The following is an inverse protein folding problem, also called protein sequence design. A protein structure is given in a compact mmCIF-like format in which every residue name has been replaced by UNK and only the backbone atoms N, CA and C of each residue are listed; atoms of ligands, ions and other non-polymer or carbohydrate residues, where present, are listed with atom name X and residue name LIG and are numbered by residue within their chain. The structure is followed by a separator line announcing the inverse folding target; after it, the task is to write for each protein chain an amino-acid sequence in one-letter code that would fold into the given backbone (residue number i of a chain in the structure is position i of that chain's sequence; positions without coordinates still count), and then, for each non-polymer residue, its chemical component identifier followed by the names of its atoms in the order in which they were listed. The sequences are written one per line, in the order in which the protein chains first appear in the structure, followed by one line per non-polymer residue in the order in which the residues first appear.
data_IF_020041561400
#
_entry.id   IF_020041561400
#
_cell.length_a   1.000
_cell.length_b   1.000
_cell.length_c   1.000
_cell.angle_alpha   90.00
_cell.angle_beta   90.00
_cell.angle_gamma   90.00
#
_symmetry.space_group_name_H-M   'P 1'
#
loop_
_entity.id
_entity.type
_entity.pdbx_description
1 polymer ?
#
# COMPACT_ATOMS: atom_id res chain seq x y z
N UNK A 1 -26.43 5.01 -11.48
CA UNK A 1 -26.65 4.67 -10.35
C UNK A 1 -25.47 4.29 -9.21
N UNK A 2 -24.70 3.01 -9.70
CA UNK A 2 -23.86 2.11 -9.01
C UNK A 2 -22.20 3.18 -8.79
N UNK A 3 -21.69 3.88 -10.03
CA UNK A 3 -20.91 5.15 -10.24
C UNK A 3 -20.59 5.57 -8.51
N UNK A 4 -22.12 6.86 -8.43
CA UNK A 4 -21.96 7.97 -8.45
C UNK A 4 -21.73 7.66 -6.53
N UNK A 5 -22.90 6.62 -6.38
CA UNK A 5 -22.81 5.64 -5.29
C UNK A 5 -20.97 5.16 -4.73
N UNK A 6 -20.64 4.54 -6.07
CA UNK A 6 -18.95 4.04 -5.81
C UNK A 6 -17.99 5.34 -5.09
N UNK A 7 -18.18 6.57 -5.89
CA UNK A 7 -17.53 7.26 -5.15
C UNK A 7 -17.75 7.78 -3.85
N UNK A 8 -19.62 8.12 -3.51
CA UNK A 8 -20.07 8.74 -2.23
C UNK A 8 -19.38 7.43 -1.03
N UNK A 9 -19.26 5.96 -1.50
CA UNK A 9 -19.06 5.30 -0.50
C UNK A 9 -17.24 4.97 -0.33
N UNK A 10 -16.34 5.59 -0.95
CA UNK A 10 -15.44 5.52 -1.48
C UNK A 10 -14.66 6.81 -0.45
N UNK A 11 -14.86 7.73 -0.68
CA UNK A 11 -14.97 8.77 -0.21
C UNK A 11 -15.24 9.08 1.34
N UNK A 12 -16.24 8.43 1.31
CA UNK A 12 -16.92 8.80 2.94
C UNK A 12 -16.07 7.55 3.89
N UNK A 13 -15.72 6.28 3.47
CA UNK A 13 -14.79 5.44 4.12
C UNK A 13 -13.23 5.94 4.04
N UNK A 14 -12.86 6.79 3.25
CA UNK A 14 -11.10 7.20 3.06
C UNK A 14 -11.23 8.33 4.40
N UNK A 15 -12.27 9.55 4.06
CA UNK A 15 -12.74 10.11 5.46
C UNK A 15 -12.86 9.56 6.81
N UNK A 16 -13.46 8.39 6.75
CA UNK A 16 -14.05 7.80 8.27
C UNK A 16 -12.23 7.43 8.89
N UNK A 17 -11.89 6.52 7.92
CA UNK A 17 -10.14 5.88 8.50
C UNK A 17 -9.47 7.14 9.13
N UNK A 18 -9.34 8.36 7.94
CA UNK A 18 -8.66 9.15 8.36
C UNK A 18 -9.06 10.06 9.97
N UNK A 19 -10.33 10.42 10.12
CA UNK A 19 -10.88 11.23 11.21
C UNK A 19 -10.78 9.96 12.20
N UNK A 20 -11.28 8.79 12.31
CA UNK A 20 -10.85 7.88 13.23
C UNK A 20 -9.04 7.61 13.88
N UNK A 21 -8.48 7.19 12.68
CA UNK A 21 -7.38 7.48 13.09
C UNK A 21 -6.40 9.11 13.44
N UNK A 22 -6.88 9.93 13.20
CA UNK A 22 -6.95 11.23 13.99
C UNK A 22 -7.34 11.08 15.03
N UNK A 23 -8.47 10.35 15.82
CA UNK A 23 -9.15 10.44 17.00
C UNK A 23 -8.41 9.36 18.18
N UNK A 24 -7.66 8.19 17.13
CA UNK A 24 -6.80 7.66 17.97
C UNK A 24 -5.53 8.62 17.82
N UNK A 25 -5.45 8.90 17.53
CA UNK A 25 -3.78 9.73 17.41
C UNK A 25 -3.61 10.66 18.47
N UNK A 26 -4.93 11.26 19.04
CA UNK A 26 -5.17 12.49 19.71
C UNK A 26 -5.27 11.85 21.30
N UNK A 27 -6.25 10.60 21.09
CA UNK A 27 -6.66 10.12 22.24
C UNK A 27 -5.10 9.39 23.17
N UNK A 28 -4.36 8.71 22.01
CA UNK A 28 -3.20 7.61 22.75
C UNK A 28 -2.10 8.15 22.38
N UNK A 29 -2.09 9.66 21.92
CA UNK A 29 -0.58 10.45 21.56
C UNK A 29 -0.12 9.44 20.77
N UNK A 30 0.44 9.43 19.93
CA UNK A 30 0.84 8.58 18.89
C UNK A 30 1.61 9.24 18.37
N UNK A 31 2.85 8.67 17.54
CA UNK A 31 3.56 9.05 17.05
C UNK A 31 2.93 9.73 15.45
N UNK A 32 3.33 10.47 14.64
CA UNK A 32 3.07 10.38 13.11
C UNK A 32 3.12 9.23 12.08
N UNK A 33 4.39 8.93 12.90
CA UNK A 33 4.57 8.04 12.09
C UNK A 33 3.95 6.46 12.20
N UNK A 34 3.13 6.14 13.36
CA UNK A 34 2.40 5.38 13.83
C UNK A 34 1.08 5.67 13.02
N UNK A 35 0.54 6.84 12.91
CA UNK A 35 -0.88 7.69 12.58
C UNK A 35 -1.10 7.24 11.13
N UNK A 36 0.36 7.69 10.30
CA UNK A 36 0.76 7.69 8.56
C UNK A 36 0.58 6.14 8.31
N UNK A 37 1.35 4.96 9.41
CA UNK A 37 0.96 3.76 8.69
C UNK A 37 -0.43 3.26 9.43
N UNK A 38 -1.15 3.31 10.40
CA UNK A 38 -2.54 3.43 10.22
C UNK A 38 -3.54 3.87 8.92
N UNK A 39 -3.28 5.07 8.69
CA UNK A 39 -3.73 5.13 7.15
C UNK A 39 -3.96 4.79 6.07
N UNK A 40 -2.13 3.87 5.88
CA UNK A 40 -2.01 3.28 5.07
C UNK A 40 -2.52 1.89 4.94
N UNK A 41 -2.92 1.48 5.77
CA UNK A 41 -3.53 0.25 6.00
C UNK A 41 -5.05 0.43 6.10
N UNK A 42 -5.45 1.12 6.79
CA UNK A 42 -6.84 1.45 6.42
C UNK A 42 -7.40 2.09 4.99
N UNK A 43 -6.42 3.11 4.50
CA UNK A 43 -7.14 3.76 3.07
C UNK A 43 -7.07 2.32 1.65
N UNK A 44 -5.98 1.29 2.51
CA UNK A 44 -6.17 0.38 1.55
C UNK A 44 -7.05 -0.67 0.90
N UNK A 45 -7.77 -0.78 2.00
CA UNK A 45 -8.94 -1.68 2.11
C UNK A 45 -9.78 -0.47 1.14
N UNK A 46 -9.83 0.21 0.65
CA UNK A 46 -10.76 1.39 -0.59
C UNK A 46 -10.53 0.46 -1.51
N UNK A 47 -9.49 0.18 -1.87
CA UNK A 47 -9.35 -0.75 -2.54
C UNK A 47 -10.46 -1.99 -3.48
N UNK A 48 -11.13 -2.61 -2.54
CA UNK A 48 -12.10 -3.14 -2.78
C UNK A 48 -13.62 -2.87 -2.82
N UNK A 49 -13.75 -1.75 -2.26
CA UNK A 49 -15.14 -0.50 -2.63
C UNK A 49 -15.01 -0.22 -3.92
N UNK A 50 -13.38 0.49 -4.27
CA UNK A 50 -13.60 0.87 -5.52
C UNK A 50 -13.70 -0.53 -6.92
N UNK A 51 -13.28 -1.37 -6.59
CA UNK A 51 -13.09 -2.51 -7.42
C UNK A 51 -14.39 -3.29 -7.37
N UNK A 52 -15.26 -3.20 -6.09
CA UNK A 52 -17.03 -3.85 -6.36
C UNK A 52 -17.62 -2.77 -6.82
N UNK A 53 -17.52 -1.69 -6.74
CA UNK A 53 -18.67 -0.19 -7.51
C UNK A 53 -18.03 0.28 -8.93
N UNK A 54 -16.45 0.19 -9.06
CA UNK A 54 -16.07 1.29 -10.21
C UNK A 54 -15.60 -0.01 -10.88
N UNK A 55 -15.42 -0.96 -10.50
CA UNK A 55 -14.37 -1.86 -11.85
C UNK A 55 -13.05 -1.69 -11.97
N UNK A 56 -12.70 -2.51 -13.13
CA UNK A 56 -11.41 -1.36 -13.53
C UNK A 56 -11.59 -1.11 -14.97
N UNK A 57 -12.19 0.37 -14.55
CA UNK A 57 -12.52 1.76 -15.36
C UNK A 57 -11.89 2.57 -15.01
N UNK A 58 -11.55 3.76 -15.79
CA UNK A 58 -11.24 4.91 -15.83
C UNK A 58 -11.91 5.52 -14.75
N UNK A 59 -12.98 5.34 -14.12
CA UNK A 59 -13.38 5.68 -12.97
C UNK A 59 -12.50 5.34 -11.23
N UNK A 60 -12.10 3.72 -11.41
CA UNK A 60 -11.22 3.60 -10.36
C UNK A 60 -9.98 4.45 -9.90
N UNK A 61 -9.32 5.26 -11.75
CA UNK A 61 -8.27 6.17 -11.80
C UNK A 61 -8.40 7.32 -10.68
N UNK A 62 -9.65 8.03 -10.51
CA UNK A 62 -9.70 9.09 -10.13
C UNK A 62 -9.62 9.32 -8.62
N UNK A 63 -10.23 8.66 -7.77
CA UNK A 63 -9.81 8.65 -6.43
C UNK A 63 -8.33 8.46 -6.21
N UNK A 64 -7.23 8.12 -6.24
CA UNK A 64 -5.89 7.90 -6.43
C UNK A 64 -5.01 9.15 -7.07
N UNK A 65 -5.92 9.69 -8.25
CA UNK A 65 -5.53 11.03 -9.04
C UNK A 65 -5.71 12.22 -7.79
N UNK A 66 -6.94 12.48 -6.92
CA UNK A 66 -7.52 13.07 -6.45
C UNK A 66 -6.27 13.61 -5.15
N UNK A 67 -6.33 12.32 -4.61
CA UNK A 67 -5.32 12.23 -3.49
C UNK A 67 -3.84 12.27 -3.77
N UNK A 68 -3.24 12.63 -4.85
CA UNK A 68 -2.07 12.99 -5.68
C UNK A 68 -2.34 14.78 -5.16
N UNK A 69 -2.91 15.31 -5.50
CA UNK A 69 -3.53 16.80 -5.65
C UNK A 69 -3.71 17.47 -4.28
N UNK A 70 -4.52 16.51 -3.50
CA UNK A 70 -4.66 16.59 -2.24
C UNK A 70 -3.75 16.66 -1.15
N UNK A 71 -2.99 15.79 -1.37
CA UNK A 71 -1.39 15.24 -0.92
C UNK A 71 -0.42 15.81 -1.00
N UNK A 72 -0.52 16.47 -1.89
CA UNK A 72 0.38 17.62 -3.03
C UNK A 72 0.61 19.11 -2.09
N UNK A 73 -1.33 19.50 -2.21
CA UNK A 73 -1.38 20.82 -1.58
C UNK A 73 -1.45 20.60 0.06
N UNK A 74 -1.74 19.77 0.68
CA UNK A 74 -1.50 19.31 1.91
C UNK A 74 0.21 19.59 2.24
N UNK A 75 0.84 18.76 1.35
CA UNK A 75 2.40 19.41 1.80
C UNK A 75 3.49 20.62 1.98
N UNK A 76 2.44 21.01 0.76
CA UNK A 76 2.73 23.37 0.72
C UNK A 76 1.89 23.60 1.58
N UNK A 77 0.93 23.34 2.06
CA UNK A 77 -0.19 24.12 2.83
C UNK A 77 0.08 23.71 4.23
N UNK A 78 0.67 22.59 4.61
CA UNK A 78 0.29 21.87 6.23
C UNK A 78 -1.24 21.70 7.17
N UNK A 79 -1.98 20.92 5.64
CA UNK A 79 -3.26 21.19 5.72
C UNK A 79 -3.88 19.72 6.77
N UNK A 80 -3.25 18.87 6.51
CA UNK A 80 -3.25 17.58 7.39
C UNK A 80 -1.75 17.78 8.20
N UNK A 81 -1.85 18.40 9.09
CA UNK A 81 -0.53 18.19 10.40
C UNK A 81 -0.88 16.61 10.70
N UNK A 82 -1.77 16.07 10.91
CA UNK A 82 -1.78 14.39 11.53
C UNK A 82 -0.85 14.07 11.02
N UNK A 83 -0.41 13.83 9.46
CA UNK A 83 0.12 13.38 8.70
C UNK A 83 2.01 13.49 8.15
N UNK A 84 1.64 14.82 8.34
CA UNK A 84 2.61 15.34 7.92
C UNK A 84 4.33 15.54 8.90
N UNK A 85 5.32 15.15 8.41
CA UNK A 85 6.51 15.38 9.52
C UNK A 85 6.74 16.88 9.67
N UNK A 86 7.11 17.70 10.85
CA UNK A 86 7.53 18.41 11.18
C UNK A 86 8.73 19.06 10.70
N UNK A 87 8.90 19.59 9.90
CA UNK A 87 10.16 19.79 9.23
C UNK A 87 9.72 20.12 7.41
N UNK A 88 10.97 21.55 6.99
CA UNK A 88 10.79 21.47 5.85
C UNK A 88 11.59 20.96 4.62
N UNK A 89 12.00 19.23 5.18
CA UNK A 89 12.90 18.68 4.12
C UNK A 89 12.60 17.05 4.44
N UNK A 90 11.40 16.58 4.78
CA UNK A 90 11.12 15.42 4.14
C UNK A 90 9.73 15.34 3.20
N UNK A 91 10.57 14.39 2.73
CA UNK A 91 9.57 13.91 1.35
C UNK A 91 8.43 12.98 2.01
N UNK A 92 6.94 13.98 0.86
CA UNK A 92 5.61 13.40 1.16
C UNK A 92 5.52 12.03 0.39
N UNK A 93 5.37 10.83 1.42
CA UNK A 93 5.61 9.79 1.47
C UNK A 93 3.90 8.93 0.62
N UNK A 94 3.30 10.11 1.31
CA UNK A 94 1.59 10.17 1.42
C UNK A 94 1.38 10.65 -0.03
N UNK A 95 2.29 11.05 -0.80
CA UNK A 95 2.36 11.62 -2.55
C UNK A 95 2.77 10.50 -3.22
N UNK A 96 3.72 10.18 -2.89
CA UNK A 96 4.38 8.83 -3.53
C UNK A 96 3.53 7.49 -3.47
N UNK A 97 2.93 7.13 -2.41
CA UNK A 97 1.84 5.95 -2.49
C UNK A 97 0.45 6.68 -3.04
N UNK A 98 -0.15 7.73 -3.02
CA UNK A 98 -0.74 7.98 -4.26
C UNK A 98 -0.49 7.79 -5.22
N UNK A 99 0.48 7.75 -5.87
CA UNK A 99 1.00 8.03 -7.41
C UNK A 99 1.35 6.68 -7.25
N UNK A 100 1.63 5.70 -7.14
CA UNK A 100 1.91 4.46 -7.38
C UNK A 100 0.46 3.91 -7.35
N UNK A 101 -0.49 4.24 -6.99
CA UNK A 101 -1.70 3.48 -6.62
C UNK A 101 -2.64 3.91 -8.29
N UNK A 102 -2.33 5.04 -8.32
CA UNK A 102 -2.56 5.99 -9.46
C UNK A 102 -2.20 5.47 -10.45
N UNK A 103 -0.94 5.09 -10.96
CA UNK A 103 0.12 4.14 -12.09
C UNK A 103 -0.22 2.89 -12.29
N UNK A 104 -0.43 2.28 -10.68
CA UNK A 104 -0.90 0.73 -11.16
C UNK A 104 -2.52 0.51 -11.31
N UNK A 105 -3.41 1.84 -10.87
CA UNK A 105 -4.71 1.74 -11.52
C UNK A 105 -4.53 1.77 -13.04
N UNK A 106 -3.95 2.80 -13.56
CA UNK A 106 -3.80 3.10 -15.29
C UNK A 106 -3.17 2.07 -16.00
N UNK A 107 -1.96 1.44 -15.07
CA UNK A 107 -1.49 -0.06 -15.86
C UNK A 107 -2.55 -0.84 -15.70
N UNK A 108 -2.87 -0.92 -14.82
CA UNK A 108 -4.32 -2.29 -14.82
C UNK A 108 -5.58 -1.85 -15.94
N UNK A 109 -5.57 -0.41 -16.65
CA UNK A 109 -6.64 -0.32 -17.41
C UNK A 109 -6.52 -0.79 -18.54
N UNK A 110 -4.87 -0.85 -18.80
CA UNK A 110 -4.32 -1.29 -19.88
C UNK A 110 -4.06 -2.70 -20.02
N UNK A 111 -4.17 -3.45 -18.83
CA UNK A 111 -4.29 -5.20 -18.89
C UNK A 111 -4.99 -5.30 -17.81
N UNK A 112 -6.02 -6.67 -17.92
CA UNK A 112 -7.10 -6.23 -17.32
C UNK A 112 -5.84 -7.74 -16.14
N UNK A 113 -5.31 -8.32 -16.83
CA UNK A 113 -4.69 -9.93 -15.66
C UNK A 113 -3.78 -9.21 -14.48
N UNK A 114 -3.48 -7.83 -14.64
CA UNK A 114 -2.49 -6.94 -14.17
C UNK A 114 -3.53 -6.99 -13.11
N UNK A 115 -4.62 -6.95 -13.00
CA UNK A 115 -5.33 -6.22 -11.51
C UNK A 115 -5.05 -6.93 -9.96
N UNK A 116 -5.04 -8.15 -10.29
CA UNK A 116 -4.46 -9.07 -8.97
C UNK A 116 -3.13 -8.96 -8.48
N UNK A 117 -2.19 -8.49 -9.27
CA UNK A 117 -1.11 -8.37 -9.10
C UNK A 117 -0.72 -6.78 -8.80
N UNK A 118 -1.12 -6.25 -9.08
CA UNK A 118 -1.75 -4.86 -8.53
C UNK A 118 -2.07 -4.84 -7.00
N UNK A 119 -3.40 -5.58 -6.63
CA UNK A 119 -3.89 -6.17 -5.45
C UNK A 119 -2.66 -6.75 -4.34
N UNK A 120 -1.62 -7.45 -4.82
CA UNK A 120 -1.33 -7.80 -4.52
C UNK A 120 0.29 -6.78 -3.92
N UNK A 121 0.80 -6.37 -5.07
CA UNK A 121 1.59 -4.81 -4.61
C UNK A 121 1.57 -3.78 -3.42
N UNK A 122 0.28 -3.71 -3.90
CA UNK A 122 -0.70 -2.44 -2.75
C UNK A 122 -0.68 -2.95 -1.24
N UNK A 123 -0.78 -4.53 -0.88
CA UNK A 123 -1.26 -4.98 0.51
C UNK A 123 0.22 -5.16 0.77
N UNK A 124 0.65 -5.61 0.08
CA UNK A 124 1.82 -5.72 0.82
C UNK A 124 2.65 -4.05 1.63
N UNK A 125 2.95 -3.42 0.36
CA UNK A 125 2.82 -1.89 0.96
C UNK A 125 2.14 -1.89 2.01
N UNK A 126 0.59 -1.35 2.09
CA UNK A 126 0.28 -1.13 2.94
C UNK A 126 -0.08 -1.91 4.64
N UNK A 127 -0.25 -3.66 4.29
CA UNK A 127 -0.34 -4.71 5.50
C UNK A 127 1.51 -4.36 5.88
N UNK A 128 2.62 -5.03 4.97
CA UNK A 128 3.49 -5.38 4.83
C UNK A 128 4.70 -4.28 5.91
N UNK A 129 4.47 -3.12 4.94
CA UNK A 129 5.44 -1.85 5.56
C UNK A 129 4.76 -1.62 6.83
N UNK A 130 3.18 -1.13 6.81
CA UNK A 130 2.02 -1.34 7.75
C UNK A 130 2.56 -1.50 9.62
N UNK A 131 2.72 -2.62 9.29
CA UNK A 131 3.10 -3.88 10.24
C UNK A 131 4.18 -4.24 10.80
N UNK A 132 5.36 -4.32 9.50
CA UNK A 132 6.94 -4.35 9.83
C UNK A 132 7.99 -3.59 10.80
N UNK A 133 7.56 -2.29 10.78
CA UNK A 133 8.43 -1.42 11.82
C UNK A 133 7.76 -1.39 13.17
N UNK A 134 6.81 -1.51 13.31
CA UNK A 134 5.79 -1.48 14.51
C UNK A 134 6.59 -2.83 15.32
N UNK A 135 6.11 -4.27 14.50
CA UNK A 135 6.60 -5.48 15.27
C UNK A 135 8.27 -4.92 15.40
N UNK A 136 9.50 -4.93 14.25
CA UNK A 136 10.67 -4.48 14.20
C UNK A 136 11.43 -3.64 15.18
N UNK A 137 10.12 -2.74 15.82
CA UNK A 137 10.47 -2.24 17.31
C UNK A 137 10.87 -2.72 18.32
N UNK A 138 8.92 -3.27 18.16
CA UNK A 138 8.94 -3.99 20.04
C UNK A 138 10.00 -5.15 20.13
N UNK A 139 10.51 -5.70 19.23
CA UNK A 139 11.30 -7.04 19.45
C UNK A 139 12.79 -7.18 18.90
N UNK A 140 13.74 -7.06 20.34
CA UNK A 140 14.93 -6.66 19.88
C UNK A 140 15.65 -7.49 18.70
N UNK A 141 16.61 -6.96 17.88
CA UNK A 141 17.14 -7.70 16.95
C UNK A 141 17.95 -6.61 15.75
N UNK A 142 18.89 -7.21 15.34
CA UNK A 142 19.96 -6.93 14.33
C UNK A 142 19.25 -5.57 13.91
N UNK A 143 20.34 -4.28 13.95
CA UNK A 143 19.54 -2.87 13.09
C UNK A 143 20.68 -2.95 11.79
N UNK A 144 20.00 -3.14 11.25
CA UNK A 144 21.14 -2.74 9.47
C UNK A 144 21.74 -1.01 9.62
N UNK A 145 22.28 -0.68 8.47
CA UNK A 145 22.97 0.92 8.99
C UNK A 145 21.56 1.63 8.24
N UNK A 146 20.97 1.23 7.58
CA UNK A 146 19.25 2.05 6.62
C UNK A 146 18.56 2.67 7.84
N UNK A 147 18.36 1.98 9.24
CA UNK A 147 17.68 2.19 10.42
C UNK A 147 16.11 0.73 10.65
N UNK A 148 16.63 -0.22 9.72
CA UNK A 148 16.01 -1.52 9.19
C UNK A 148 16.48 -2.13 9.71
N UNK A 149 15.34 -3.06 10.70
CA UNK A 149 15.54 -4.13 11.45
C UNK A 149 15.60 -5.98 10.58
N UNK A 150 15.68 -7.34 11.03
CA UNK A 150 16.07 -8.11 10.83
C UNK A 150 14.55 -8.50 11.10
N UNK A 151 14.54 -8.68 12.12
CA UNK A 151 13.00 -8.80 12.38
C UNK A 151 11.66 -8.12 11.82
N UNK A 152 11.72 -6.84 11.48
CA UNK A 152 10.85 -5.91 10.49
C UNK A 152 11.00 -6.69 9.35
N UNK A 153 11.93 -6.98 8.65
CA UNK A 153 12.34 -7.61 7.34
C UNK A 153 11.67 -8.68 7.09
N UNK A 154 11.62 -10.06 8.06
CA UNK A 154 11.03 -11.21 8.23
C UNK A 154 9.39 -10.88 8.44
N UNK A 155 8.95 -10.03 9.16
CA UNK A 155 7.50 -9.59 9.48
C UNK A 155 7.01 -9.05 8.22
N UNK A 156 7.64 -8.56 7.00
CA UNK A 156 7.69 -7.65 6.00
C UNK A 156 6.99 -8.81 4.76
N UNK A 157 8.50 -9.87 4.56
CA UNK A 157 8.09 -11.48 4.25
C UNK A 157 6.72 -11.75 4.49
N UNK A 158 6.83 -12.59 5.91
CA UNK A 158 5.66 -13.50 6.02
C UNK A 158 4.16 -12.64 5.97
N UNK A 159 3.98 -11.32 6.06
CA UNK A 159 2.63 -10.43 5.65
C UNK A 159 2.34 -10.33 4.32
N UNK A 160 4.07 -9.83 3.38
CA UNK A 160 3.06 -10.21 2.06
C UNK A 160 3.54 -12.29 1.04
N UNK A 161 4.01 -12.97 2.02
CA UNK A 161 3.48 -13.99 1.62
C UNK A 161 2.03 -14.12 1.62
N UNK A 162 1.51 -13.80 2.77
CA UNK A 162 0.04 -13.55 3.37
C UNK A 162 -0.98 -13.33 2.33
N UNK A 163 -0.70 -12.14 2.32
CA UNK A 163 -1.05 -11.34 0.75
C UNK A 163 -0.75 -11.80 -0.27
N UNK A 164 -0.39 -12.38 -1.13
CA UNK A 164 -0.22 -13.33 -1.98
C UNK A 164 -1.05 -14.29 -2.22
N UNK A 165 -1.07 -15.13 -0.91
CA UNK A 165 -1.89 -16.35 -0.79
C UNK A 165 -3.62 -15.52 -0.63
N UNK A 166 -3.80 -14.48 0.19
CA UNK A 166 -5.16 -14.05 -0.36
C UNK A 166 -5.43 -13.69 -1.53
N UNK A 167 -5.02 -12.77 -2.19
CA UNK A 167 -4.80 -12.67 -3.44
C UNK A 167 -4.94 -13.85 -4.42
N UNK A 168 -4.27 -14.37 -4.59
CA UNK A 168 -4.35 -15.82 -5.56
C UNK A 168 -5.93 -16.90 -5.00
N UNK A 169 -6.20 -17.17 -3.67
CA UNK A 169 -7.63 -17.41 -3.51
C UNK A 169 -8.29 -16.53 -3.57
N UNK A 170 -8.31 -15.33 -3.53
CA UNK A 170 -9.93 -14.24 -3.73
C UNK A 170 -9.89 -14.31 -5.40
N UNK A 171 -8.98 -14.28 -6.02
CA UNK A 171 -8.94 -14.59 -8.02
C UNK A 171 -9.25 -15.68 -8.18
N UNK A 172 -9.44 -17.00 -7.04
CA UNK A 172 -9.54 -18.35 -7.75
C UNK A 172 -8.29 -18.48 -8.56
N UNK A 173 -7.10 -18.41 -8.30
CA UNK A 173 -5.68 -18.66 -9.12
C UNK A 173 -5.15 -19.85 -8.72
N UNK A 174 -4.57 -20.77 -9.15
CA UNK A 174 -3.57 -21.94 -8.85
C UNK A 174 -2.70 -20.94 -7.47
N UNK A 175 -2.66 -21.71 -6.56
CA UNK A 175 -1.37 -21.21 -5.36
C UNK A 175 -0.25 -21.80 -5.66
N UNK A 176 0.96 -21.62 -5.67
CA UNK A 176 2.02 -22.18 -5.75
C UNK A 176 3.12 -21.64 -4.77
N UNK A 177 3.46 -22.59 -4.11
CA UNK A 177 4.17 -22.33 -3.05
C UNK A 177 5.57 -21.10 -3.40
N UNK A 178 6.03 -21.78 -4.08
CA UNK A 178 7.50 -20.65 -4.75
C UNK A 178 7.26 -19.78 -5.53
N UNK A 179 5.77 -19.49 -5.64
CA UNK A 179 5.35 -18.35 -5.98
C UNK A 179 5.01 -16.97 -4.83
N UNK A 180 4.44 -18.06 -3.66
CA UNK A 180 4.31 -16.46 -2.71
C UNK A 180 5.45 -16.94 -1.76
N UNK A 181 6.51 -17.53 -1.94
CA UNK A 181 7.60 -17.11 -1.62
C UNK A 181 8.21 -16.15 -2.23
N UNK A 182 8.53 -16.36 -3.48
CA UNK A 182 8.92 -15.34 -4.40
C UNK A 182 8.93 -13.75 -4.14
N UNK A 183 7.35 -13.69 -4.14
CA UNK A 183 6.87 -12.62 -3.58
C UNK A 183 6.94 -12.06 -2.26
N UNK A 184 7.21 -12.69 -1.34
CA UNK A 184 7.55 -12.07 0.21
C UNK A 184 9.26 -11.72 0.30
N UNK A 185 9.71 -12.79 -0.65
CA UNK A 185 11.43 -12.11 -0.77
C UNK A 185 11.52 -10.95 -1.13
N UNK A 186 10.98 -10.72 -2.71
CA UNK A 186 11.21 -9.72 -3.12
C UNK A 186 10.70 -8.31 -2.70
N UNK A 187 9.47 -8.40 -1.61
CA UNK A 187 8.91 -7.42 -0.85
C UNK A 187 10.04 -7.22 0.11
N UNK A 188 10.40 -7.70 0.53
CA UNK A 188 11.72 -7.61 1.88
C UNK A 188 12.44 -7.28 1.44
N UNK A 189 12.88 -7.22 -0.12
CA UNK A 189 14.25 -6.68 -0.50
C UNK A 189 13.86 -5.34 -0.91
N UNK A 190 12.65 -5.47 -1.54
CA UNK A 190 12.21 -3.86 -2.15
C UNK A 190 12.05 -3.01 -1.00
N UNK A 191 11.61 -3.27 0.11
CA UNK A 191 11.30 -3.05 1.41
C UNK A 191 12.99 -2.26 1.57
N UNK A 192 13.43 -3.39 2.18
CA UNK A 192 14.72 -3.13 2.62
C UNK A 192 15.71 -2.18 1.67
N UNK A 193 15.46 -2.04 0.05
CA UNK A 193 15.95 -0.80 -0.10
C UNK A 193 15.16 0.36 -0.42
N UNK A 194 13.85 0.47 -0.11
CA UNK A 194 13.09 1.52 -0.27
C UNK A 194 13.52 2.35 1.36
N UNK A 195 14.65 3.62 1.14
CA UNK A 195 14.62 4.57 1.99
C UNK A 195 13.79 5.82 1.88
N UNK A 196 13.61 6.98 2.62
CA UNK A 196 13.28 8.27 2.66
C UNK A 196 11.70 8.00 2.25
N UNK A 197 11.26 7.56 2.69
CA UNK A 197 9.62 7.30 2.00
C UNK A 197 9.74 7.04 0.57
N UNK A 198 10.87 6.43 0.00
CA UNK A 198 10.98 5.58 -1.95
C UNK A 198 9.97 4.14 -2.00
N UNK A 199 10.46 3.96 -0.25
CA UNK A 199 9.38 2.18 -0.51
C UNK A 199 7.88 2.76 -0.81
N UNK A 200 7.15 3.55 -0.38
CA UNK A 200 5.76 3.81 -1.01
C UNK A 200 5.69 4.06 -2.21
N UNK A 201 6.46 3.85 -3.09
CA UNK A 201 6.60 3.68 -4.69
C UNK A 201 7.26 2.32 -5.16
N UNK A 202 8.34 2.28 -4.47
CA UNK A 202 9.22 0.79 -4.94
C UNK A 202 8.31 -0.48 -4.50
N UNK A 203 8.03 -0.51 -3.34
CA UNK A 203 7.13 -1.67 -2.89
C UNK A 203 6.15 -2.09 -3.68
N UNK A 204 5.09 -1.18 -4.33
CA UNK A 204 4.08 -1.60 -4.78
C UNK A 204 3.99 -1.45 -6.22
N UNK A 205 4.73 -0.56 -6.55
CA UNK A 205 5.45 -0.88 -7.98
C UNK A 205 5.99 -2.29 -7.96
N UNK A 206 6.95 -2.36 -7.50
CA UNK A 206 8.49 -3.55 -7.39
C UNK A 206 7.33 -4.62 -7.44
N UNK A 207 6.45 -5.40 -6.77
CA UNK A 207 6.20 -6.48 -5.74
C UNK A 207 5.20 -6.46 -7.12
N UNK A 208 4.42 -5.62 -7.86
CA UNK A 208 3.43 -5.61 -8.70
C UNK A 208 3.73 -6.24 -9.61
N UNK A 209 5.03 -5.67 -10.05
CA UNK A 209 5.46 -6.19 -11.40
C UNK A 209 6.38 -7.12 -11.35
N UNK A 210 6.81 -7.96 -10.11
CA UNK A 210 7.51 -8.66 -9.51
C UNK A 210 6.79 -10.38 -9.94
N UNK A 211 5.27 -9.71 -9.29
CA UNK A 211 3.82 -10.75 -9.06
C UNK A 211 3.35 -10.92 -10.19
N UNK A 212 3.15 -9.99 -11.21
CA UNK A 212 2.86 -10.33 -12.37
C UNK A 212 3.66 -11.18 -13.57
N UNK A 213 5.07 -11.09 -13.62
CA UNK A 213 5.97 -11.43 -14.34
C UNK A 213 6.00 -13.10 -13.19
N UNK A 214 5.69 -13.28 -12.44
CA UNK A 214 5.94 -14.70 -11.70
C UNK A 214 4.07 -15.31 -11.85
N UNK A 215 3.33 -14.58 -12.03
CA UNK A 215 2.22 -15.30 -12.42
C UNK A 215 2.24 -16.05 -13.84
N UNK A 216 2.86 -15.08 -15.23
CA UNK A 216 2.77 -15.69 -15.88
C UNK A 216 3.92 -16.68 -16.29
N UNK A 217 5.01 -16.37 -15.25
CA UNK A 217 6.05 -17.81 -15.73
C UNK A 217 5.33 -18.85 -15.19
N UNK A 218 4.16 -18.99 -13.84
CA UNK A 218 3.89 -20.06 -13.59
C UNK A 218 2.65 -20.35 -14.17
N UNK A 219 2.20 -20.18 -15.32
CA UNK A 219 0.36 -20.15 -16.03
C UNK A 219 -0.15 -19.36 -14.87
N UNK A 220 -0.46 -19.03 -13.97
CA UNK A 220 -1.69 -18.70 -13.08
C UNK A 220 -1.95 -17.81 -13.78
N UNK A 221 -2.07 -16.65 -14.91
CA UNK A 221 -2.74 -16.11 -15.70
C UNK A 221 -1.88 -16.07 -17.26
N UNK A 222 -2.72 -15.95 -18.35
CA UNK A 222 -2.56 -15.61 -19.74
C UNK A 222 -2.40 -14.99 -20.74
#
# INVERSE_FOLDING_TARGET
MTILLGYSLTFLYIFLVMGLTALVSKRFHTNKEISRKMIHIGVSFSFFIIYYFLGNTWYACIPPFLFIILNYISYKKGLFQIMERSGKEETPGTVYYALSMFLLAVISLMNETFLCSFGIGFFCMALGDGVAPIIGKKISSYRFSNGKTIVGSICMCLISMFVALFFCYFYSYPIYISFVCMVGIASMILEWLGTKGLDNLLVPIGVSFISYGGMLMYGIIV
#
